data_IF_066843413956
#
_entry.id   IF_066843413956
#
_cell.length_a   1.000
_cell.length_b   1.000
_cell.length_c   1.000
_cell.angle_alpha   90.00
_cell.angle_beta   90.00
_cell.angle_gamma   90.00
#
_symmetry.space_group_name_H-M   'P 1'
#
loop_
_entity.id
_entity.type
_entity.pdbx_description
1 polymer ?
#
# COMPACT_ATOMS: atom_id res chain seq x y z
N UNK A 1 -23.58 2.97 -29.85
CA UNK A 1 -22.69 2.22 -29.57
C UNK A 1 -22.73 0.68 -28.56
N UNK A 2 -22.38 -0.76 -29.14
CA UNK A 2 -23.21 -1.34 -27.96
C UNK A 2 -21.44 -2.39 -27.46
N UNK A 3 -21.86 -2.64 -26.75
CA UNK A 3 -20.86 -3.51 -25.42
C UNK A 3 -21.75 -4.73 -25.31
N UNK A 4 -21.13 -5.91 -24.74
CA UNK A 4 -21.05 -7.15 -24.51
C UNK A 4 -20.77 -7.25 -23.22
N UNK A 5 -22.10 -8.01 -22.14
CA UNK A 5 -21.78 -7.78 -20.53
C UNK A 5 -21.16 -8.90 -20.05
N UNK A 6 -20.51 -9.16 -19.51
CA UNK A 6 -19.49 -10.65 -19.72
C UNK A 6 -19.38 -10.87 -18.02
N UNK A 7 -20.49 -11.71 -17.65
CA UNK A 7 -20.03 -12.01 -16.04
C UNK A 7 -18.83 -12.75 -15.62
N UNK A 8 -18.28 -12.58 -14.72
CA UNK A 8 -17.30 -13.32 -14.19
C UNK A 8 -17.03 -15.17 -14.11
N UNK A 9 -18.35 -15.05 -13.28
CA UNK A 9 -18.31 -15.90 -12.59
C UNK A 9 -19.66 -16.52 -12.76
N UNK A 10 -20.54 -16.33 -13.72
CA UNK A 10 -22.05 -16.07 -13.48
C UNK A 10 -22.61 -16.77 -15.00
N UNK A 11 -23.70 -17.25 -14.84
CA UNK A 11 -24.89 -17.58 -15.83
C UNK A 11 -25.15 -16.40 -16.99
N UNK A 12 -25.39 -17.10 -18.30
CA UNK A 12 -25.52 -16.17 -19.42
C UNK A 12 -26.82 -15.17 -19.18
N UNK A 13 -27.58 -15.67 -18.14
CA UNK A 13 -28.77 -15.00 -18.35
C UNK A 13 -29.27 -14.54 -16.45
N UNK A 14 -27.64 -14.72 -15.84
CA UNK A 14 -27.80 -13.72 -14.47
C UNK A 14 -28.02 -12.04 -14.40
N UNK A 15 -29.15 -11.78 -13.27
CA UNK A 15 -28.87 -10.20 -13.89
C UNK A 15 -28.08 -9.65 -13.16
N UNK A 16 -27.18 -8.40 -13.37
CA UNK A 16 -26.27 -7.80 -12.32
C UNK A 16 -26.82 -6.79 -11.79
N UNK A 17 -26.29 -7.47 -10.31
CA UNK A 17 -26.58 -6.86 -8.89
C UNK A 17 -25.65 -5.99 -8.61
N UNK A 18 -25.90 -4.70 -7.60
CA UNK A 18 -25.29 -3.84 -7.24
C UNK A 18 -23.92 -4.29 -6.23
N UNK A 19 -22.88 -3.90 -6.45
CA UNK A 19 -21.92 -4.45 -5.29
C UNK A 19 -21.38 -5.50 -5.41
N UNK A 20 -22.27 -6.40 -5.97
CA UNK A 20 -22.42 -8.21 -5.73
C UNK A 20 -21.48 -8.86 -7.20
N UNK A 21 -21.85 -8.72 -8.21
CA UNK A 21 -21.35 -8.97 -9.57
C UNK A 21 -20.48 -8.27 -10.27
N UNK A 22 -19.59 -8.83 -10.26
CA UNK A 22 -18.27 -8.72 -11.47
C UNK A 22 -18.10 -9.04 -12.77
N UNK A 23 -18.10 -8.00 -13.67
CA UNK A 23 -18.06 -7.97 -15.03
C UNK A 23 -17.40 -7.66 -15.59
N UNK A 24 -17.54 -7.56 -16.96
CA UNK A 24 -16.60 -7.30 -17.95
C UNK A 24 -17.39 -6.58 -19.17
N UNK A 25 -16.65 -5.02 -19.56
CA UNK A 25 -17.59 -4.51 -20.71
C UNK A 25 -16.71 -5.42 -21.74
N UNK A 26 -16.96 -5.42 -23.10
CA UNK A 26 -16.84 -6.16 -24.47
C UNK A 26 -17.18 -5.39 -25.33
N UNK A 27 -16.03 -4.97 -26.40
CA UNK A 27 -16.72 -4.02 -27.33
C UNK A 27 -16.91 -4.88 -28.14
N UNK A 28 -18.08 -5.61 -29.09
CA UNK A 28 -18.10 -6.74 -30.18
C UNK A 28 -17.47 -5.71 -31.55
N UNK A 29 -17.19 -4.14 -31.59
CA UNK A 29 -16.77 -4.20 -32.90
C UNK A 29 -14.86 -4.40 -32.96
N UNK A 30 -14.21 -4.17 -31.76
CA UNK A 30 -12.67 -4.03 -31.50
C UNK A 30 -12.40 -5.11 -31.08
N UNK A 31 -12.98 -6.33 -30.41
CA UNK A 31 -12.75 -7.36 -29.49
C UNK A 31 -11.84 -6.95 -28.23
N UNK A 32 -12.53 -5.94 -27.54
CA UNK A 32 -11.40 -5.45 -26.52
C UNK A 32 -12.47 -5.27 -25.25
N UNK A 33 -11.30 -5.60 -24.40
CA UNK A 33 -12.42 -5.19 -22.83
C UNK A 33 -12.28 -3.84 -22.68
N UNK A 34 -12.58 -3.03 -21.88
CA UNK A 34 -12.74 -1.71 -21.24
C UNK A 34 -12.12 -2.17 -19.82
N UNK A 35 -10.81 -1.68 -19.72
CA UNK A 35 -9.81 -1.36 -18.65
C UNK A 35 -9.78 -0.23 -18.02
N UNK A 36 -9.01 0.24 -17.09
CA UNK A 36 -8.49 1.52 -16.69
C UNK A 36 -7.21 1.26 -15.67
N UNK A 37 -6.48 2.35 -15.92
CA UNK A 37 -4.32 2.71 -15.52
C UNK A 37 -4.37 3.03 -14.17
N UNK A 38 -3.42 2.55 -13.68
CA UNK A 38 -3.04 2.63 -12.35
C UNK A 38 -2.23 4.53 -12.70
N UNK A 39 -2.31 4.80 -13.63
CA UNK A 39 -1.16 5.86 -14.39
C UNK A 39 -2.54 7.00 -14.39
N UNK A 40 -2.10 8.24 -13.39
CA UNK A 40 -2.93 9.35 -13.51
C UNK A 40 -2.39 9.98 -15.17
N UNK A 41 -3.56 10.57 -15.56
CA UNK A 41 -3.65 11.40 -17.01
C UNK A 41 -2.23 12.27 -16.65
N UNK A 42 -1.10 12.54 -17.05
CA UNK A 42 -0.22 13.83 -17.15
C UNK A 42 -0.49 14.52 -17.76
N UNK A 43 -1.45 14.63 -18.53
CA UNK A 43 -1.71 16.21 -19.02
C UNK A 43 -2.67 17.42 -17.88
N UNK A 44 -3.15 18.31 -17.75
CA UNK A 44 -3.34 19.01 -17.05
C UNK A 44 -5.15 19.06 -17.00
N UNK A 45 -5.12 19.01 -18.45
CA UNK A 45 -6.56 18.37 -19.00
C UNK A 45 -7.36 17.76 -18.29
N UNK A 46 -6.52 16.56 -17.62
CA UNK A 46 -7.03 15.14 -16.91
C UNK A 46 -7.31 15.53 -15.63
N UNK A 47 -7.52 16.60 -14.91
CA UNK A 47 -7.32 17.13 -13.71
C UNK A 47 -6.51 15.72 -12.89
N UNK A 48 -5.51 15.05 -13.32
CA UNK A 48 -4.94 14.12 -12.42
C UNK A 48 -5.63 12.87 -12.35
N UNK A 49 -6.98 12.41 -13.19
CA UNK A 49 -7.75 11.52 -13.39
C UNK A 49 -6.90 10.34 -14.01
N UNK A 50 -7.48 8.83 -13.61
CA UNK A 50 -7.10 7.96 -14.03
C UNK A 50 -7.45 7.50 -15.65
N UNK A 51 -6.85 7.08 -16.73
CA UNK A 51 -6.72 6.71 -18.17
C UNK A 51 -7.78 5.49 -17.73
N UNK A 52 -8.68 5.85 -18.75
CA UNK A 52 -10.01 4.45 -19.43
C UNK A 52 -9.28 4.08 -20.89
N UNK A 53 -9.21 2.60 -20.73
CA UNK A 53 -8.71 2.98 -22.15
C UNK A 53 -9.43 0.83 -22.40
N UNK A 54 -9.27 0.35 -23.85
CA UNK A 54 -9.75 -0.52 -24.40
C UNK A 54 -8.46 -1.70 -24.38
N UNK A 55 -8.45 -2.14 -23.46
CA UNK A 55 -7.36 -3.90 -23.89
C UNK A 55 -8.03 -5.02 -24.82
N UNK A 56 -6.92 -5.32 -25.52
CA UNK A 56 -6.84 -6.30 -26.19
C UNK A 56 -7.18 -7.51 -25.64
N UNK A 57 -6.23 -7.57 -23.82
CA UNK A 57 -6.42 -8.76 -23.24
C UNK A 57 -7.17 -8.96 -21.98
N UNK A 58 -8.04 -9.85 -22.66
CA UNK A 58 -9.35 -10.04 -21.89
C UNK A 58 -8.85 -10.27 -20.63
N UNK A 59 -7.71 -10.84 -19.98
CA UNK A 59 -7.38 -11.60 -18.63
C UNK A 59 -6.90 -10.20 -18.00
N UNK A 60 -7.11 -9.36 -18.26
CA UNK A 60 -6.15 -8.10 -17.68
C UNK A 60 -7.49 -7.89 -16.20
N UNK A 61 -7.01 -8.05 -14.70
CA UNK A 61 -7.43 -7.79 -14.05
C UNK A 61 -8.28 -6.50 -13.57
N UNK A 62 -7.93 -5.55 -14.50
CA UNK A 62 -8.19 -4.05 -14.68
C UNK A 62 -9.59 -3.62 -15.18
N UNK A 63 -9.75 -5.14 -15.68
CA UNK A 63 -10.80 -4.92 -16.63
C UNK A 63 -12.47 -5.42 -16.14
N UNK A 64 -12.50 -5.58 -14.96
CA UNK A 64 -13.20 -5.65 -14.50
C UNK A 64 -14.02 -4.88 -13.14
N UNK A 65 -15.57 -4.32 -13.62
CA UNK A 65 -16.13 -3.74 -13.10
C UNK A 65 -17.13 -3.99 -12.36
N UNK A 66 -17.66 -3.46 -11.00
CA UNK A 66 -18.83 -3.64 -10.45
C UNK A 66 -19.65 -2.11 -10.61
N UNK A 67 -21.29 -2.24 -10.24
CA UNK A 67 -22.13 -1.30 -9.96
C UNK A 67 -22.11 -0.74 -9.13
N UNK A 68 -21.65 0.48 -8.24
CA UNK A 68 -21.64 1.23 -6.94
C UNK A 68 -23.06 1.69 -6.87
N UNK A 69 -23.96 2.59 -7.64
CA UNK A 69 -25.30 3.13 -7.08
C UNK A 69 -26.08 2.48 -8.57
N UNK A 70 -27.03 2.97 -8.34
CA UNK A 70 -28.28 2.67 -9.24
C UNK A 70 -29.62 3.33 -8.87
N UNK A 71 -29.95 4.37 -9.89
CA UNK A 71 -30.72 5.48 -9.58
C UNK A 71 -31.83 5.56 -10.54
N UNK A 72 -32.88 3.89 -10.23
CA UNK A 72 -33.80 4.10 -10.95
C UNK A 72 -35.17 4.18 -10.22
N UNK A 73 -36.25 5.05 -10.89
CA UNK A 73 -37.73 5.32 -10.44
C UNK A 73 -38.76 4.08 -10.54
N UNK A 74 -37.98 3.01 -11.19
CA UNK A 74 -38.87 1.79 -11.57
C UNK A 74 -38.62 0.86 -10.82
N UNK A 75 -37.55 1.21 -10.29
CA UNK A 75 -36.88 -0.63 -9.30
C UNK A 75 -37.07 0.08 -7.76
N UNK A 76 -37.73 -1.54 -7.67
CA UNK A 76 -37.58 -0.66 -5.83
C UNK A 76 -36.50 -1.03 -5.10
N UNK A 77 -35.81 0.14 -3.91
CA UNK A 77 -35.43 0.49 -2.97
C UNK A 77 -35.12 -0.65 -2.43
N UNK A 78 -33.52 -1.25 -2.82
CA UNK A 78 -33.06 -2.01 -2.22
C UNK A 78 -32.28 -2.01 -0.85
N UNK A 79 -32.55 -2.01 0.15
CA UNK A 79 -31.62 -2.01 1.06
C UNK A 79 -29.91 -3.17 1.10
N UNK A 80 -28.48 -2.18 1.48
CA UNK A 80 -27.68 -2.85 1.04
C UNK A 80 -26.90 -3.01 2.89
N UNK A 81 -28.06 -3.25 3.59
CA UNK A 81 -27.27 -3.91 5.21
C UNK A 81 -26.68 -5.57 5.13
N UNK A 82 -27.34 -6.27 4.11
CA UNK A 82 -26.77 -7.74 3.78
C UNK A 82 -25.26 -7.98 3.63
N UNK A 83 -24.99 -6.80 2.78
CA UNK A 83 -23.78 -7.03 2.25
C UNK A 83 -22.61 -6.57 3.53
N UNK A 84 -22.23 -7.25 4.62
CA UNK A 84 -21.41 -7.45 5.60
C UNK A 84 -20.14 -7.86 5.33
N UNK A 85 -18.71 -7.29 5.57
CA UNK A 85 -17.20 -8.00 5.27
C UNK A 85 -17.34 -8.22 7.04
N UNK A 86 -16.61 -9.64 6.89
CA UNK A 86 -16.31 -10.32 8.14
C UNK A 86 -15.36 -9.65 8.55
N UNK A 87 -15.44 -9.65 10.12
CA UNK A 87 -13.71 -9.15 10.59
C UNK A 87 -12.24 -8.89 10.24
N UNK A 88 -12.08 -10.34 9.97
CA UNK A 88 -10.89 -11.40 9.38
C UNK A 88 -10.70 -10.60 7.84
N UNK A 89 -11.78 -10.60 6.95
CA UNK A 89 -11.48 -9.91 5.91
C UNK A 89 -11.33 -8.60 5.62
N UNK A 90 -11.79 -7.60 6.56
CA UNK A 90 -11.88 -6.36 7.04
C UNK A 90 -10.57 -5.96 7.20
N UNK A 91 -9.55 -7.21 8.14
CA UNK A 91 -8.85 -6.86 8.75
C UNK A 91 -7.48 -7.08 8.21
N UNK A 92 -7.41 -8.16 6.94
CA UNK A 92 -6.61 -7.87 5.91
C UNK A 92 -7.06 -7.17 4.81
N UNK A 93 -7.85 -6.87 4.38
CA UNK A 93 -8.11 -5.44 3.40
C UNK A 93 -7.46 -4.10 3.75
N UNK A 94 -7.76 -3.91 5.35
CA UNK A 94 -6.83 -2.85 5.84
C UNK A 94 -5.59 -2.93 5.90
N UNK A 95 -4.83 -3.93 6.35
CA UNK A 95 -3.26 -4.12 6.41
C UNK A 95 -2.97 -4.04 4.91
N UNK A 96 -3.76 -4.23 4.14
CA UNK A 96 -3.45 -4.52 2.61
C UNK A 96 -3.29 -2.98 2.22
N UNK A 97 -4.28 -2.24 2.07
CA UNK A 97 -4.15 -1.12 1.92
C UNK A 97 -3.31 0.15 2.37
N UNK A 98 -3.46 -0.30 3.87
CA UNK A 98 -1.94 0.69 4.33
C UNK A 98 -0.76 0.32 4.20
N UNK A 99 -0.19 -0.74 3.52
CA UNK A 99 0.63 -1.30 3.55
C UNK A 99 1.35 -0.69 1.97
N UNK A 100 0.14 -0.69 0.74
CA UNK A 100 0.24 0.00 -0.38
C UNK A 100 0.08 0.92 0.01
N UNK A 101 -0.98 1.97 0.65
CA UNK A 101 -0.40 3.60 1.16
C UNK A 101 1.46 3.32 1.30
N UNK A 102 1.60 3.16 2.29
CA UNK A 102 2.71 2.90 3.04
C UNK A 102 4.13 3.00 1.94
N UNK A 103 3.97 2.32 1.10
CA UNK A 103 4.67 1.40 0.02
C UNK A 103 4.72 3.56 -1.08
N UNK A 104 3.67 3.71 -1.22
CA UNK A 104 4.07 5.28 -1.72
C UNK A 104 3.87 6.29 -1.24
N UNK A 105 4.28 6.41 -0.03
CA UNK A 105 4.88 7.32 0.97
C UNK A 105 6.40 7.89 0.37
N UNK A 106 6.70 8.56 -1.07
CA UNK A 106 7.74 9.25 -1.38
C UNK A 106 8.21 10.47 -0.21
N UNK A 107 9.47 10.59 -0.10
CA UNK A 107 9.63 11.68 0.53
C UNK A 107 9.47 12.87 -0.61
N UNK A 108 9.01 13.95 -0.44
CA UNK A 108 9.15 15.24 -1.59
C UNK A 108 10.60 15.56 -1.72
N UNK A 109 10.62 16.37 -2.47
CA UNK A 109 11.96 16.11 -3.84
C UNK A 109 13.14 17.09 -2.78
N UNK A 110 12.80 17.41 -1.84
CA UNK A 110 14.12 18.45 -0.54
C UNK A 110 14.03 17.34 0.02
N UNK A 111 15.23 16.14 -0.21
CA UNK A 111 15.70 14.42 0.33
C UNK A 111 16.82 15.21 0.94
N UNK A 112 17.27 17.15 0.91
CA UNK A 112 18.46 16.97 2.17
C UNK A 112 17.94 17.65 3.21
N UNK A 113 16.81 17.74 3.19
CA UNK A 113 15.88 18.15 4.41
C UNK A 113 15.24 17.27 5.28
N UNK A 114 15.55 15.53 5.09
CA UNK A 114 15.18 14.69 5.63
C UNK A 114 15.94 13.91 6.09
N UNK A 115 16.00 13.34 7.63
CA UNK A 115 16.98 12.50 8.28
C UNK A 115 16.69 11.41 7.82
N UNK A 116 17.90 10.79 7.21
CA UNK A 116 17.98 9.24 6.90
C UNK A 116 18.78 8.57 8.04
N UNK A 117 18.10 7.48 8.52
CA UNK A 117 18.16 6.24 9.69
C UNK A 117 19.67 5.96 10.11
N UNK A 118 20.82 6.35 9.38
CA UNK A 118 22.08 6.33 9.95
C UNK A 118 22.87 7.79 10.78
N UNK A 119 21.62 8.88 10.64
CA UNK A 119 21.83 9.99 11.08
C UNK A 119 21.16 9.64 12.53
N UNK A 120 20.34 9.05 13.18
CA UNK A 120 19.75 9.47 14.45
C UNK A 120 20.48 8.57 15.76
N UNK A 121 21.87 7.59 15.52
CA UNK A 121 22.36 7.18 16.53
C UNK A 121 23.18 7.86 16.60
N UNK A 122 24.03 9.38 16.22
CA UNK A 122 24.49 9.99 15.92
C UNK A 122 24.09 11.34 16.48
N UNK A 123 23.05 11.91 16.36
CA UNK A 123 22.31 13.31 16.33
C UNK A 123 22.92 14.31 15.79
N UNK A 124 23.06 13.61 14.11
CA UNK A 124 23.18 14.19 12.92
C UNK A 124 22.71 15.89 12.95
N UNK A 125 21.42 15.58 12.91
CA UNK A 125 20.59 16.56 12.37
C UNK A 125 19.48 16.73 13.37
N UNK A 126 18.96 17.79 13.82
CA UNK A 126 17.57 18.52 14.33
C UNK A 126 16.25 18.17 13.28
N UNK A 127 15.21 17.67 14.14
CA UNK A 127 14.01 17.55 13.37
C UNK A 127 12.90 18.90 14.02
N UNK A 128 12.79 19.96 12.97
CA UNK A 128 11.80 21.13 13.72
C UNK A 128 10.56 20.62 13.58
N UNK A 129 9.63 20.99 14.77
CA UNK A 129 8.56 20.56 15.24
C UNK A 129 7.47 21.86 14.54
N UNK A 130 7.89 23.09 15.04
CA UNK A 130 7.50 24.32 14.88
C UNK A 130 8.24 25.47 14.46
N UNK A 131 8.21 26.84 13.37
CA UNK A 131 8.75 27.41 12.98
C UNK A 131 7.99 28.54 12.51
N UNK A 132 7.48 29.59 13.58
CA UNK A 132 6.95 30.63 13.28
C UNK A 132 7.53 32.35 14.01
N UNK A 133 7.83 31.71 15.65
CA UNK A 133 8.10 32.92 16.38
C UNK A 133 8.84 32.45 17.07
N UNK A 134 8.47 30.85 17.57
CA UNK A 134 9.57 30.21 18.48
C UNK A 134 10.03 28.42 17.61
N UNK A 135 11.48 28.50 17.45
CA UNK A 135 11.66 27.35 16.88
C UNK A 135 11.94 26.13 18.00
N UNK A 136 10.69 25.27 18.06
CA UNK A 136 10.40 23.64 18.60
C UNK A 136 11.20 22.97 17.99
N UNK A 137 12.59 22.30 18.33
CA UNK A 137 13.09 21.69 18.00
C UNK A 137 12.93 20.01 18.43
N UNK A 138 12.95 18.85 17.93
CA UNK A 138 12.84 17.64 18.55
C UNK A 138 15.05 17.18 18.26
N UNK A 139 15.45 17.27 19.11
CA UNK A 139 16.68 16.90 19.51
C UNK A 139 16.95 16.22 20.91
N UNK A 140 17.54 14.81 20.81
CA UNK A 140 17.49 13.88 21.74
C UNK A 140 18.19 14.56 22.66
N UNK A 141 19.04 13.51 24.09
CA UNK A 141 20.25 13.93 24.95
C UNK A 141 21.58 13.38 24.20
N UNK A 142 22.56 14.25 23.57
CA UNK A 142 24.06 13.50 22.82
C UNK A 142 24.76 12.60 23.71
N UNK A 143 24.63 12.76 25.13
CA UNK A 143 25.26 11.71 25.79
C UNK A 143 24.61 10.54 26.19
N UNK A 144 23.39 10.22 25.99
CA UNK A 144 22.89 9.10 26.15
C UNK A 144 22.56 8.48 24.55
N UNK A 145 23.02 9.42 23.85
CA UNK A 145 22.63 8.74 22.57
C UNK A 145 23.71 8.17 22.11
N UNK A 146 25.06 8.82 22.76
CA UNK A 146 26.48 8.38 22.34
C UNK A 146 26.45 7.00 23.44
N UNK A 147 26.19 6.98 24.39
CA UNK A 147 26.22 6.05 25.50
C UNK A 147 25.36 4.96 24.88
N UNK A 148 24.16 4.71 23.69
CA UNK A 148 23.46 4.05 23.48
C UNK A 148 24.31 3.37 22.73
N UNK A 149 24.77 4.08 21.35
CA UNK A 149 25.36 4.18 20.08
C UNK A 149 26.40 2.90 20.63
N UNK A 150 27.45 3.48 21.70
CA UNK A 150 28.43 2.10 22.05
C UNK A 150 28.14 1.42 22.37
N UNK A 151 26.72 1.06 23.63
CA UNK A 151 26.41 0.11 23.72
C UNK A 151 26.18 -0.89 23.27
N UNK A 152 25.28 -0.22 21.65
CA UNK A 152 24.59 -1.40 20.38
C UNK A 152 25.83 -1.53 19.70
N UNK A 153 27.04 -1.42 19.94
CA UNK A 153 28.13 -1.99 19.54
C UNK A 153 28.82 -2.78 20.06
N UNK A 154 28.90 -2.82 21.07
CA UNK A 154 30.12 -3.73 22.30
C UNK A 154 29.31 -4.84 22.11
N UNK A 155 27.98 -4.66 22.38
CA UNK A 155 27.45 -5.86 23.10
C UNK A 155 27.28 -7.24 22.21
N UNK A 156 26.99 -7.23 20.79
CA UNK A 156 27.42 -7.94 20.13
C UNK A 156 28.62 -8.85 19.73
N UNK A 157 29.70 -7.71 19.62
CA UNK A 157 30.75 -8.09 19.87
C UNK A 157 31.28 -8.61 20.79
N UNK A 158 30.76 -8.61 22.22
CA UNK A 158 31.07 -9.25 23.08
C UNK A 158 30.47 -10.86 23.06
N UNK A 159 29.56 -10.51 23.25
CA UNK A 159 28.31 -12.13 22.63
C UNK A 159 28.92 -12.89 21.26
N UNK A 160 29.73 -12.52 20.60
CA UNK A 160 30.16 -13.04 19.42
C UNK A 160 31.76 -13.63 20.27
N UNK A 161 32.25 -12.96 21.08
CA UNK A 161 33.73 -13.20 21.52
C UNK A 161 33.65 -14.01 22.92
N UNK A 162 32.43 -14.06 23.15
CA UNK A 162 31.94 -15.10 24.32
C UNK A 162 31.50 -16.59 23.31
N UNK A 163 30.19 -16.68 22.30
CA UNK A 163 30.44 -17.58 21.69
C UNK A 163 31.22 -18.25 21.25
N UNK A 164 32.11 -17.45 20.38
CA UNK A 164 33.35 -18.29 20.05
C UNK A 164 34.32 -19.08 21.37
N UNK A 165 34.45 -18.41 22.39
CA UNK A 165 35.08 -19.24 23.19
C UNK A 165 34.62 -19.96 24.11
N UNK A 166 32.65 -20.10 23.90
CA UNK A 166 32.28 -21.15 24.77
C UNK A 166 32.14 -22.09 23.37
N UNK A 167 32.06 -22.32 21.74
CA UNK A 167 32.60 -23.05 21.10
C UNK A 167 33.58 -24.05 21.36
N UNK A 168 35.06 -23.53 21.17
CA UNK A 168 36.27 -23.79 21.49
C UNK A 168 35.99 -24.40 22.90
N UNK A 169 35.66 -24.32 23.65
CA UNK A 169 35.95 -25.18 25.09
C UNK A 169 35.08 -26.23 25.11
N UNK A 170 33.95 -26.05 24.34
CA UNK A 170 33.59 -27.31 23.95
C UNK A 170 34.17 -28.89 22.88
N UNK A 171 34.82 -28.59 22.04
CA UNK A 171 35.26 -29.14 21.51
C UNK A 171 36.86 -29.73 21.89
N UNK A 172 37.34 -28.70 22.93
CA UNK A 172 38.17 -29.60 23.62
C UNK A 172 37.73 -30.64 24.76
N UNK A 173 36.54 -30.57 25.08
CA UNK A 173 36.40 -31.36 26.10
C UNK A 173 35.86 -33.02 25.32
N UNK A 174 35.76 -32.52 24.07
CA UNK A 174 35.12 -33.66 23.22
C UNK A 174 36.25 -34.53 22.75
N UNK A 175 37.29 -34.10 22.86
CA UNK A 175 38.85 -34.79 22.37
C UNK A 175 39.44 -35.20 23.86
#
# INVERSE_FOLDING_TARGET
QFWNVKIKDGGENEPVKTLQTKFQLISPKFHCALTWSKESLSHVWGFSQGEAACTKNLKDPYSFWKIETVTNPHADNSSFDNITISFLERLAESHQVMTFINARLKPVDNFDNLDRPWMWPILYKSAPWYDVQFRIVLLGNPLLFLLNFVSLIVTPILLVIRHYKHCRNTNVKEK
#
